data_IF_612850845874
#
_entry.id   IF_612850845874
#
_cell.length_a   1.000
_cell.length_b   1.000
_cell.length_c   1.000
_cell.angle_alpha   90.00
_cell.angle_beta   90.00
_cell.angle_gamma   90.00
#
_symmetry.space_group_name_H-M   'P 1'
#
loop_
_entity.id
_entity.type
_entity.pdbx_description
1 polymer ?
#
# COMPACT_ATOMS: atom_id res chain seq x y z
N UNK A 1 39.03 25.99 18.29
CA UNK A 1 37.47 26.21 18.83
C UNK A 1 36.80 26.43 17.69
N UNK A 2 36.99 26.56 16.72
CA UNK A 2 36.26 26.86 14.98
C UNK A 2 35.84 25.09 14.56
N UNK A 3 36.66 24.49 14.91
CA UNK A 3 36.43 23.24 14.44
C UNK A 3 35.18 22.90 15.69
N UNK A 4 34.92 22.46 17.04
CA UNK A 4 33.98 21.96 17.93
C UNK A 4 32.56 22.70 17.08
N UNK A 5 32.58 24.24 17.12
CA UNK A 5 31.76 24.57 16.56
C UNK A 5 30.93 24.44 14.97
N UNK A 6 31.84 23.30 14.03
CA UNK A 6 31.68 22.98 12.79
C UNK A 6 31.08 21.68 12.68
N UNK A 7 32.01 20.78 13.59
CA UNK A 7 31.01 19.25 13.72
C UNK A 7 30.17 19.61 15.09
N UNK A 8 29.38 20.45 15.78
CA UNK A 8 28.60 20.64 16.67
C UNK A 8 26.98 21.04 15.31
N UNK A 9 27.57 22.54 14.75
CA UNK A 9 26.37 22.43 13.04
C UNK A 9 26.05 21.18 12.48
N UNK A 10 27.24 20.39 11.98
CA UNK A 10 27.30 19.14 11.39
C UNK A 10 26.18 18.59 11.90
N UNK A 11 26.70 17.85 13.18
CA UNK A 11 25.94 16.85 13.92
C UNK A 11 24.24 17.30 14.44
N UNK A 12 24.13 18.61 14.28
CA UNK A 12 22.39 19.59 14.15
C UNK A 12 21.66 19.06 13.44
N UNK A 13 22.06 18.75 12.31
CA UNK A 13 21.48 18.55 10.64
C UNK A 13 21.43 16.94 10.42
N UNK A 14 22.74 16.48 10.64
CA UNK A 14 22.53 15.13 10.15
C UNK A 14 21.94 14.07 11.17
N UNK A 15 22.24 14.20 12.68
CA UNK A 15 21.36 13.82 13.45
C UNK A 15 19.64 13.59 13.24
N UNK A 16 18.79 14.89 13.07
CA UNK A 16 17.46 15.25 12.80
C UNK A 16 17.27 14.20 11.36
N UNK A 17 17.78 14.36 10.40
CA UNK A 17 17.68 13.34 9.30
C UNK A 17 18.31 11.99 8.75
N UNK A 18 18.95 11.66 10.00
CA UNK A 18 19.48 10.10 10.13
C UNK A 18 18.26 9.30 10.67
N UNK A 19 17.77 10.04 11.83
CA UNK A 19 16.60 9.46 12.42
C UNK A 19 15.23 9.77 12.00
N UNK A 20 14.67 10.86 11.04
CA UNK A 20 13.92 10.33 10.02
C UNK A 20 13.97 9.06 8.93
N UNK A 21 15.48 9.21 8.17
CA UNK A 21 15.89 8.28 7.63
C UNK A 21 15.24 6.60 8.19
N UNK A 22 15.86 6.90 9.37
CA UNK A 22 15.27 5.11 10.06
C UNK A 22 13.54 5.21 10.52
N UNK A 23 13.40 6.01 10.91
CA UNK A 23 11.86 5.94 11.13
C UNK A 23 11.03 5.46 9.76
N UNK A 24 11.46 6.42 8.64
CA UNK A 24 10.61 5.88 7.23
C UNK A 24 11.17 4.71 7.13
N UNK A 25 12.37 4.42 7.12
CA UNK A 25 12.54 2.76 6.69
C UNK A 25 11.86 1.51 7.40
N UNK A 26 11.88 1.75 8.97
CA UNK A 26 11.13 1.33 9.98
C UNK A 26 10.09 1.23 9.46
N UNK A 27 8.95 1.84 9.25
CA UNK A 27 7.66 1.71 8.66
C UNK A 27 7.59 1.46 6.81
N UNK A 28 8.46 1.32 6.05
CA UNK A 28 8.61 0.56 5.34
C UNK A 28 8.62 -0.82 5.28
N UNK A 29 9.56 -1.11 6.31
CA UNK A 29 9.86 -2.69 6.45
C UNK A 29 8.67 -3.27 7.32
N UNK A 30 7.69 -2.52 8.42
CA UNK A 30 6.18 -2.63 8.20
C UNK A 30 5.30 -3.40 7.40
N UNK A 31 5.41 -2.49 6.10
CA UNK A 31 4.38 -2.71 5.49
C UNK A 31 4.91 -3.93 4.18
N UNK A 32 6.17 -4.39 4.32
CA UNK A 32 6.36 -5.36 3.63
C UNK A 32 6.47 -6.56 4.19
N UNK A 33 6.50 -6.19 5.15
CA UNK A 33 6.19 -7.81 6.12
C UNK A 33 4.79 -8.49 6.21
N UNK A 34 3.71 -7.00 6.33
CA UNK A 34 2.49 -6.99 6.17
C UNK A 34 2.04 -8.05 4.83
N UNK A 35 2.46 -7.05 3.97
CA UNK A 35 3.22 -7.75 2.32
C UNK A 35 2.99 -9.13 2.03
N UNK A 36 4.11 -9.10 2.53
CA UNK A 36 4.97 -10.68 2.75
C UNK A 36 4.12 -12.04 3.14
N UNK A 37 3.37 -11.63 4.53
CA UNK A 37 2.45 -12.57 4.84
C UNK A 37 1.56 -12.44 4.36
N UNK A 38 0.81 -11.48 3.52
CA UNK A 38 -0.23 -11.54 2.59
C UNK A 38 0.00 -12.76 1.50
N UNK A 39 0.93 -12.12 0.50
CA UNK A 39 1.14 -13.35 -0.76
C UNK A 39 1.00 -14.80 -0.31
N UNK A 40 2.34 -15.01 1.26
CA UNK A 40 2.16 -16.40 1.38
C UNK A 40 0.22 -17.19 2.12
N UNK A 41 0.01 -16.36 2.61
CA UNK A 41 -1.47 -17.10 3.33
C UNK A 41 -2.52 -16.42 2.56
N UNK A 42 -2.71 -15.70 1.65
CA UNK A 42 -4.07 -15.24 1.01
C UNK A 42 -3.72 -15.42 -0.48
N UNK A 43 -3.44 -16.42 -0.81
CA UNK A 43 -3.02 -16.59 -3.08
C UNK A 43 -3.15 -15.69 -3.45
N UNK A 44 -2.29 -14.53 -2.71
CA UNK A 44 -1.98 -12.98 -3.32
C UNK A 44 -0.70 -13.34 -4.12
N UNK A 45 -0.82 -12.93 -5.76
CA UNK A 45 0.36 -13.17 -5.66
C UNK A 45 0.56 -12.30 -7.76
N UNK A 46 0.74 -11.00 -6.78
CA UNK A 46 1.02 -9.53 -7.82
C UNK A 46 1.95 -9.69 -8.91
N UNK A 47 1.90 -9.18 -9.70
CA UNK A 47 3.31 -9.51 -10.89
C UNK A 47 3.89 -8.52 -10.62
N UNK A 48 5.05 -8.70 -10.96
CA UNK A 48 5.91 -7.44 -10.99
C UNK A 48 5.76 -6.07 -11.34
N UNK A 49 5.51 -6.78 -12.52
CA UNK A 49 5.38 -4.97 -13.63
C UNK A 49 3.97 -4.36 -13.01
N UNK A 50 3.28 -4.52 -12.09
CA UNK A 50 1.94 -4.14 -11.50
C UNK A 50 2.31 -4.29 -10.00
N UNK A 51 3.58 -4.34 -9.28
CA UNK A 51 3.52 -4.18 -8.22
C UNK A 51 4.09 -2.23 -7.81
N UNK A 52 3.80 -1.66 -7.14
CA UNK A 52 4.41 -0.60 -6.42
C UNK A 52 4.77 -0.25 -5.13
N UNK A 53 5.71 0.46 -4.75
CA UNK A 53 6.09 0.59 -3.20
C UNK A 53 6.41 2.05 -3.20
N UNK A 54 6.29 2.85 -2.63
CA UNK A 54 6.11 4.08 -2.60
C UNK A 54 7.20 4.24 -1.39
N UNK A 55 7.95 4.78 -1.51
CA UNK A 55 9.24 4.58 -0.20
C UNK A 55 8.90 6.22 0.78
N UNK A 56 8.47 7.40 0.11
CA UNK A 56 8.27 8.49 0.76
C UNK A 56 6.88 8.47 1.33
N UNK A 57 5.98 7.83 0.80
CA UNK A 57 4.72 7.11 1.41
C UNK A 57 4.32 5.99 2.43
N UNK A 58 5.30 5.15 2.96
CA UNK A 58 5.37 3.98 3.22
C UNK A 58 4.11 3.46 2.66
N UNK A 59 3.74 3.08 1.47
CA UNK A 59 2.57 2.69 0.99
C UNK A 59 3.02 2.14 0.04
N UNK A 60 2.31 0.45 -0.54
CA UNK A 60 1.72 -0.47 -1.37
C UNK A 60 1.06 -0.39 -1.58
N UNK A 61 1.63 -0.61 -3.49
CA UNK A 61 -0.10 -1.26 -4.22
C UNK A 61 0.25 -2.43 -5.09
N UNK A 62 -0.73 -3.50 -5.15
CA UNK A 62 0.00 -4.37 -6.06
C UNK A 62 -1.57 -4.74 -7.13
N UNK A 63 -1.09 -5.53 -7.90
CA UNK A 63 -2.32 -6.09 -9.07
C UNK A 63 -2.04 -7.29 -9.22
N UNK A 64 -2.68 -8.30 -8.75
CA UNK A 64 -2.55 -9.66 -8.85
C UNK A 64 -3.66 -9.94 -10.10
N UNK A 65 -3.01 -10.10 -11.45
CA UNK A 65 -4.21 -10.42 -13.08
C UNK A 65 -4.73 -11.51 -13.25
N UNK A 66 -3.83 -12.26 -12.31
CA UNK A 66 -3.84 -14.17 -12.66
C UNK A 66 -5.26 -14.29 -11.48
N UNK A 67 -5.43 -13.61 -10.56
CA UNK A 67 -6.63 -14.01 -9.43
C UNK A 67 -7.69 -12.80 -9.82
N UNK A 68 -7.26 -11.94 -10.09
CA UNK A 68 -8.06 -10.57 -10.10
C UNK A 68 -8.33 -9.95 -9.00
N UNK A 69 -7.39 -10.03 -8.62
CA UNK A 69 -7.30 -9.09 -6.84
C UNK A 69 -5.91 -7.95 -6.99
N UNK A 70 -6.37 -7.24 -6.10
CA UNK A 70 -5.98 -6.17 -5.66
C UNK A 70 -5.27 -5.51 -4.07
N UNK A 71 -3.83 -5.16 -3.89
CA UNK A 71 -3.50 -5.10 -1.94
C UNK A 71 -3.76 -4.02 -2.48
N UNK A 72 -4.12 -2.90 -1.64
CA UNK A 72 -3.25 -1.46 -0.91
C UNK A 72 -2.88 -1.72 0.55
N UNK A 73 -1.78 -1.01 0.60
CA UNK A 73 -1.29 -1.32 2.50
C UNK A 73 -0.71 -0.19 2.46
N UNK A 74 -0.86 0.97 3.50
CA UNK A 74 -0.37 2.23 4.17
C UNK A 74 -0.42 2.45 5.15
N UNK A 75 1.37 2.47 6.01
CA UNK A 75 1.04 3.30 7.05
C UNK A 75 0.78 4.90 7.57
N UNK A 76 0.44 5.48 7.96
CA UNK A 76 0.11 6.81 8.27
C UNK A 76 1.12 7.41 9.22
N UNK A 77 1.32 8.95 8.97
CA UNK A 77 1.92 9.88 9.86
C UNK A 77 1.62 9.29 11.42
N UNK A 78 0.53 8.69 12.17
CA UNK A 78 0.00 8.62 13.26
C UNK A 78 0.07 7.22 13.63
N UNK A 79 0.66 6.26 12.63
CA UNK A 79 1.31 4.67 13.00
C UNK A 79 0.15 3.85 13.03
N UNK A 80 -0.98 4.19 12.27
CA UNK A 80 -1.98 3.61 11.79
C UNK A 80 -1.89 2.92 10.71
N UNK A 81 -2.07 1.56 10.30
CA UNK A 81 -2.08 0.92 8.72
C UNK A 81 -3.39 0.88 8.57
N UNK A 82 -3.75 1.25 7.14
CA UNK A 82 -4.69 0.46 6.18
C UNK A 82 -3.97 -0.80 5.64
N UNK A 83 -4.98 -1.80 5.63
CA UNK A 83 -4.82 -2.88 4.77
C UNK A 83 -5.93 -3.43 3.96
N UNK A 84 -6.04 -3.09 3.03
CA UNK A 84 -6.99 -3.04 2.32
C UNK A 84 -7.29 -4.21 1.14
N UNK A 85 -7.70 -5.27 1.03
CA UNK A 85 -7.88 -6.49 -0.35
C UNK A 85 -8.95 -5.68 -0.86
N UNK A 86 -8.62 -5.91 -2.80
CA UNK A 86 -10.47 -5.16 -3.75
C UNK A 86 -9.89 -6.90 -4.41
N UNK A 87 -11.16 -6.98 -5.17
CA UNK A 87 -11.35 -7.49 -6.06
C UNK A 87 -12.12 -7.21 -7.07
N UNK A 88 -12.46 -7.05 -8.25
CA UNK A 88 -13.31 -6.76 -9.69
C UNK A 88 -14.27 -5.87 -9.37
N UNK A 89 -14.81 -6.41 -7.69
CA UNK A 89 -16.08 -6.20 -7.51
C UNK A 89 -16.51 -4.91 -6.72
N UNK A 90 -15.61 -4.83 -5.95
CA UNK A 90 -14.91 -3.60 -5.01
C UNK A 90 -14.96 -2.06 -5.35
N UNK A 91 -14.47 -1.90 -6.50
CA UNK A 91 -13.46 -0.97 -7.22
C UNK A 91 -14.97 -0.64 -8.50
N UNK A 92 -15.33 0.46 -8.58
CA UNK A 92 -16.72 1.23 -9.40
C UNK A 92 -15.74 2.08 -10.49
N UNK A 93 -14.63 2.25 -10.08
CA UNK A 93 -14.28 3.80 -11.42
C UNK A 93 -12.43 3.99 -10.66
N UNK A 94 -12.15 4.48 -11.73
CA UNK A 94 -10.36 4.76 -11.92
C UNK A 94 -10.30 6.36 -12.32
N UNK A 95 -9.46 7.07 -11.84
CA UNK A 95 -9.23 8.16 -12.42
C UNK A 95 -7.99 8.99 -12.28
N UNK A 96 -7.59 8.62 -13.50
CA UNK A 96 -5.55 8.62 -13.78
C UNK A 96 -5.68 10.09 -14.36
N UNK A 97 -4.85 11.02 -13.70
CA UNK A 97 -4.14 12.17 -14.06
C UNK A 97 -2.62 12.12 -13.29
N UNK A 98 -2.17 12.86 -14.28
CA UNK A 98 -0.53 13.39 -14.09
C UNK A 98 0.14 12.58 -12.96
N UNK A 99 0.28 11.33 -13.39
CA UNK A 99 0.81 10.19 -11.94
C UNK A 99 0.13 10.35 -11.34
N UNK A 100 -0.76 10.17 -11.00
CA UNK A 100 -2.14 9.81 -9.75
C UNK A 100 -2.74 8.96 -10.52
N UNK A 101 -3.32 7.91 -9.47
CA UNK A 101 -4.72 7.25 -9.79
C UNK A 101 -5.12 7.24 -8.10
N UNK A 102 -6.99 7.32 -8.62
CA UNK A 102 -8.11 7.19 -7.19
C UNK A 102 -8.67 6.29 -7.88
N UNK A 103 -8.47 5.38 -7.12
CA UNK A 103 -9.83 4.20 -6.97
C UNK A 103 -10.77 4.29 -6.34
N UNK A 104 -12.18 4.07 -7.04
CA UNK A 104 -13.15 4.75 -5.89
C UNK A 104 -13.50 3.10 -5.74
N UNK A 105 -14.27 3.13 -4.52
CA UNK A 105 -14.26 1.49 -4.14
C UNK A 105 -15.82 1.99 -3.80
N UNK A 106 -16.38 0.68 -3.03
CA UNK A 106 -17.78 0.29 -3.14
C UNK A 106 -17.55 0.61 -1.09
N UNK A 107 -16.78 0.69 -0.48
CA UNK A 107 -16.57 0.72 0.98
C UNK A 107 -17.15 2.32 1.72
N UNK A 108 -17.87 2.09 2.62
CA UNK A 108 -18.55 3.36 2.82
C UNK A 108 -17.45 4.44 3.54
N UNK A 109 -16.28 3.47 4.25
CA UNK A 109 -15.52 3.97 5.28
C UNK A 109 -14.57 4.25 4.19
N UNK A 110 -14.38 4.03 2.63
CA UNK A 110 -13.03 3.91 2.26
C UNK A 110 -13.31 4.25 0.98
N UNK A 111 -14.04 5.26 0.36
CA UNK A 111 -14.46 5.21 -0.98
C UNK A 111 -14.09 5.75 -2.14
N UNK A 112 -12.82 6.34 -1.60
CA UNK A 112 -11.48 6.37 -2.52
C UNK A 112 -10.55 5.93 -1.96
N UNK A 113 -9.45 5.46 -2.52
CA UNK A 113 -7.82 5.23 -2.60
C UNK A 113 -6.96 5.77 -3.61
N UNK A 114 -6.45 7.10 -3.21
CA UNK A 114 -5.34 7.63 -3.72
C UNK A 114 -4.14 6.98 -3.99
N UNK A 115 -3.66 6.94 -4.24
CA UNK A 115 -2.16 6.34 -5.17
C UNK A 115 -1.33 7.16 -6.26
N UNK A 116 -0.25 7.93 -5.63
CA UNK A 116 0.81 8.28 -6.01
C UNK A 116 1.72 7.22 -7.29
N UNK A 117 1.52 6.89 -8.63
CA UNK A 117 2.08 6.15 -9.09
C UNK A 117 3.43 6.41 -9.39
N UNK A 118 4.34 5.94 -9.19
CA UNK A 118 5.91 5.88 -10.37
C UNK A 118 6.12 4.60 -10.70
N UNK A 119 7.11 4.98 -11.76
CA UNK A 119 7.46 3.90 -12.87
C UNK A 119 6.13 3.49 -14.16
N UNK A 120 5.50 2.62 -13.49
CA UNK A 120 4.21 2.72 -14.44
C UNK A 120 3.34 3.87 -14.80
N UNK A 121 2.99 3.50 -15.77
CA UNK A 121 1.22 5.10 -15.96
C UNK A 121 0.54 4.56 -14.90
N UNK A 122 -0.17 5.49 -14.60
CA UNK A 122 -1.49 5.67 -14.08
C UNK A 122 -2.11 5.24 -14.81
N UNK A 123 -2.41 5.56 -16.17
CA UNK A 123 -3.52 5.02 -17.06
C UNK A 123 -3.56 3.97 -17.48
N UNK A 124 -2.13 2.86 -17.22
CA UNK A 124 -1.99 1.58 -17.59
C UNK A 124 -2.62 0.92 -16.25
N UNK A 125 -2.20 0.86 -15.14
CA UNK A 125 -2.85 0.67 -14.07
C UNK A 125 -4.49 0.59 -14.29
N UNK A 126 -5.30 2.00 -14.27
CA UNK A 126 -6.33 2.03 -14.49
C UNK A 126 -7.26 0.93 -16.16
N UNK A 127 -6.32 0.81 -16.69
CA UNK A 127 -6.65 -0.04 -18.29
C UNK A 127 -6.60 -1.02 -17.45
N UNK A 128 -5.83 -1.74 -17.03
CA UNK A 128 -5.55 -3.06 -16.53
C UNK A 128 -6.59 -3.37 -15.65
N UNK A 129 -6.96 -2.80 -14.27
CA UNK A 129 -8.06 -2.44 -13.43
C UNK A 129 -9.43 -3.02 -14.43
N UNK A 130 -9.77 -1.98 -15.59
CA UNK A 130 -11.09 -2.21 -16.14
C UNK A 130 -10.86 -3.49 -17.06
N UNK A 131 -10.10 -3.95 -17.61
CA UNK A 131 -9.80 -4.85 -18.64
C UNK A 131 -9.82 -6.18 -17.31
N UNK A 132 -9.08 -6.30 -16.11
CA UNK A 132 -9.84 -7.27 -15.25
C UNK A 132 -11.35 -7.20 -14.95
N UNK A 133 -11.95 -6.46 -14.61
CA UNK A 133 -13.31 -6.55 -14.60
C UNK A 133 -14.32 -6.79 -15.33
N UNK A 134 -13.63 -6.14 -17.03
CA UNK A 134 -14.55 -6.73 -17.75
C UNK A 134 -14.41 -8.50 -18.61
N UNK A 135 -13.41 -8.60 -17.83
CA UNK A 135 -12.75 -10.54 -18.02
C UNK A 135 -13.91 -11.18 -17.35
N UNK A 136 -14.02 -10.67 -16.20
CA UNK A 136 -14.80 -11.56 -15.29
C UNK A 136 -13.75 -12.09 -14.70
N UNK A 137 -13.65 -12.15 -12.92
CA UNK A 137 -13.45 -13.33 -12.20
C UNK A 137 -14.62 -14.17 -11.33
N UNK A 138 -14.49 -15.12 -11.10
CA UNK A 138 -14.82 -15.99 -10.00
C UNK A 138 -14.30 -16.34 -8.89
N UNK A 139 -14.85 -15.86 -8.01
CA UNK A 139 -14.16 -16.17 -6.79
C UNK A 139 -14.69 -16.83 -5.58
N UNK A 140 -14.05 -18.25 -5.20
CA UNK A 140 -14.90 -19.22 -4.35
C UNK A 140 -14.39 -18.66 -2.72
N UNK A 141 -13.70 -17.67 -2.56
CA UNK A 141 -13.34 -16.68 -1.52
C UNK A 141 -13.37 -15.63 -1.55
N UNK A 142 -14.07 -14.47 -1.40
CA UNK A 142 -13.56 -12.99 -1.55
C UNK A 142 -12.29 -12.40 -0.57
N UNK A 143 -11.10 -12.06 -1.55
CA UNK A 143 -9.82 -11.23 -1.24
C UNK A 143 -10.08 -10.72 -0.54
N UNK A 144 -11.27 -9.40 -0.30
CA UNK A 144 -11.21 -8.69 0.34
C UNK A 144 -11.93 -9.02 1.65
N UNK A 145 -12.75 -10.17 1.81
CA UNK A 145 -13.09 -10.57 2.97
C UNK A 145 -11.70 -11.23 4.13
N UNK A 146 -11.42 -12.02 3.03
CA UNK A 146 -10.20 -13.19 3.36
C UNK A 146 -9.15 -11.91 4.29
N UNK A 147 -9.11 -10.39 3.57
CA UNK A 147 -7.84 -9.26 3.92
C UNK A 147 -8.77 -8.92 5.78
N UNK A 148 -10.01 -9.04 5.43
CA UNK A 148 -11.01 -8.10 6.83
C UNK A 148 -10.93 -9.48 8.01
N UNK A 149 -11.36 -10.31 8.11
CA UNK A 149 -10.99 -11.41 8.58
C UNK A 149 -9.28 -11.42 9.53
N UNK A 150 -8.72 -11.23 8.86
CA UNK A 150 -7.55 -11.26 9.46
C UNK A 150 -6.69 -9.64 9.71
N UNK A 151 -7.43 -8.95 10.02
CA UNK A 151 -7.21 -7.91 10.46
C UNK A 151 -5.78 -7.89 11.74
N UNK A 152 -6.44 -8.82 12.72
CA UNK A 152 -5.41 -9.11 14.04
C UNK A 152 -4.29 -9.59 13.73
N UNK A 153 -4.24 -10.70 12.61
CA UNK A 153 -2.72 -11.04 12.30
C UNK A 153 -1.95 -9.75 12.04
N UNK A 154 -2.58 -9.27 10.70
CA UNK A 154 -1.99 -8.08 10.20
C UNK A 154 -1.31 -6.70 11.36
N UNK A 155 -2.17 -7.05 12.68
CA UNK A 155 -1.95 -5.61 14.02
C UNK A 155 -0.81 -6.74 14.55
N UNK A 156 -0.77 -8.19 15.05
CA UNK A 156 0.45 -9.04 15.06
C UNK A 156 1.38 -8.68 14.51
N UNK A 157 1.27 -8.94 13.08
CA UNK A 157 2.68 -8.83 12.44
C UNK A 157 3.25 -7.11 12.27
N UNK A 158 2.67 -6.37 12.15
CA UNK A 158 3.09 -4.99 12.04
C UNK A 158 3.24 -3.90 13.16
N UNK A 159 3.19 -4.72 13.81
CA UNK A 159 2.89 -3.78 15.63
C UNK A 159 2.21 -2.58 15.57
N UNK A 160 1.31 -2.56 15.02
CA UNK A 160 0.75 -1.16 15.15
C UNK A 160 -1.00 -1.60 14.63
N UNK A 161 -2.03 -0.55 15.25
CA UNK A 161 -3.27 -0.60 14.77
C UNK A 161 -3.25 -0.91 12.90
N UNK A 162 -3.98 -1.53 13.13
CA UNK A 162 -4.70 -1.29 11.38
C UNK A 162 -6.36 -1.35 11.79
N UNK A 163 -6.55 0.00 10.39
CA UNK A 163 -7.77 0.19 10.45
C UNK A 163 -9.14 -1.05 10.10
N UNK A 164 -10.49 -1.37 10.49
CA UNK A 164 -11.47 -2.02 10.05
C UNK A 164 -12.12 -1.05 8.97
N UNK A 165 -12.24 -1.36 7.84
CA UNK A 165 -12.69 -0.58 6.85
C UNK A 165 -13.97 -1.37 6.32
N UNK A 166 -15.33 -0.47 6.28
CA UNK A 166 -16.72 -1.37 6.26
C UNK A 166 -17.25 -0.97 4.77
#
# INVERSE_FOLDING_TARGET
MDFIFAYGCWALIILPLLWLYLRTRAKKKKVQQVVQQIKESCHFAPTSDYEQLSFSKSCYFGIDIKNGTMLYVRIYPNNVMDVIGLDIHNFTRTVAEDGKLEIHTTYVSLPMIPLEISGISSRTLANTMHTMAARGYEYKERFPQMIRYRVKEWEKVAGVPVAEVF
#
